data_IF_402146386506
#
_entry.id   IF_402146386506
#
_cell.length_a   1.000
_cell.length_b   1.000
_cell.length_c   1.000
_cell.angle_alpha   90.00
_cell.angle_beta   90.00
_cell.angle_gamma   90.00
#
_symmetry.space_group_name_H-M   'P 1'
#
loop_
_entity.id
_entity.type
_entity.pdbx_description
1 polymer ?
#
# COMPACT_ATOMS: atom_id res chain seq x y z
N UNK A 1 16.25 1.28 0.91
CA UNK A 1 17.24 0.00 0.71
C UNK A 1 15.79 -0.63 -0.60
N UNK A 2 15.69 -0.08 -1.65
CA UNK A 2 14.71 -0.41 -2.43
C UNK A 2 14.85 -2.07 -2.82
N UNK A 3 14.54 -2.96 -2.62
CA UNK A 3 14.47 -4.08 -3.40
C UNK A 3 13.49 -4.45 -4.52
N UNK A 4 14.59 -4.52 -5.83
CA UNK A 4 13.90 -4.92 -6.90
C UNK A 4 12.77 -5.94 -6.91
N UNK A 5 11.80 -5.11 -6.97
CA UNK A 5 10.42 -5.60 -7.19
C UNK A 5 9.76 -6.94 -7.73
N UNK A 6 10.50 -7.04 -8.33
CA UNK A 6 10.12 -8.05 -9.89
C UNK A 6 10.99 -7.97 -11.34
N UNK A 7 11.17 -8.63 -12.00
CA UNK A 7 11.88 -8.74 -13.24
C UNK A 7 10.89 -8.62 -14.61
N UNK A 8 11.77 -7.73 -15.49
CA UNK A 8 11.04 -7.78 -16.93
C UNK A 8 11.26 -9.01 -17.55
N UNK A 9 10.36 -9.71 -18.14
CA UNK A 9 10.13 -11.16 -18.61
C UNK A 9 9.68 -10.96 -19.76
N UNK A 10 9.95 -11.47 -21.16
CA UNK A 10 9.87 -11.78 -22.63
C UNK A 10 8.24 -12.61 -22.25
N UNK A 11 7.63 -12.65 -22.12
CA UNK A 11 5.89 -13.62 -22.05
C UNK A 11 5.44 -13.49 -23.42
N UNK A 12 5.29 -14.78 -23.40
CA UNK A 12 4.42 -15.56 -24.66
C UNK A 12 2.49 -15.52 -24.06
N UNK A 13 2.02 -14.42 -25.07
CA UNK A 13 0.46 -14.42 -24.17
C UNK A 13 -0.43 -14.55 -25.65
N UNK A 14 -1.80 -14.88 -25.77
CA UNK A 14 -2.43 -15.11 -26.43
C UNK A 14 -3.30 -14.24 -27.00
N UNK A 15 -3.45 -13.11 -27.55
CA UNK A 15 -3.97 -11.74 -27.93
C UNK A 15 -4.90 -11.82 -29.48
N UNK A 16 -6.22 -11.27 -29.49
CA UNK A 16 -6.68 -11.48 -30.93
C UNK A 16 -5.99 -11.44 -31.73
N UNK A 17 -6.62 -12.38 -32.84
CA UNK A 17 -5.90 -12.15 -34.30
C UNK A 17 -5.28 -11.50 -35.35
N UNK A 18 -5.35 -10.38 -35.31
CA UNK A 18 -5.04 -9.13 -35.72
C UNK A 18 -3.74 -8.88 -35.93
N UNK A 19 -2.46 -9.32 -34.90
CA UNK A 19 -1.24 -8.86 -35.20
C UNK A 19 -0.40 -10.00 -34.47
N UNK A 20 -0.46 -11.04 -34.86
CA UNK A 20 -0.05 -12.28 -33.73
C UNK A 20 0.56 -13.60 -34.90
N UNK A 21 1.12 -14.35 -34.19
CA UNK A 21 1.66 -16.04 -35.16
C UNK A 21 0.95 -16.57 -35.01
N UNK A 22 -0.12 -17.85 -35.29
CA UNK A 22 -0.71 -19.16 -35.37
C UNK A 22 0.11 -19.80 -34.57
N UNK A 23 -0.19 -20.11 -33.18
CA UNK A 23 0.80 -21.12 -32.64
C UNK A 23 0.26 -21.99 -31.54
N UNK A 24 -0.10 -22.50 -30.24
CA UNK A 24 -0.41 -23.47 -29.38
C UNK A 24 -1.97 -22.56 -28.46
N UNK A 25 -2.27 -21.80 -29.02
CA UNK A 25 -3.49 -20.53 -28.82
C UNK A 25 -5.11 -20.95 -29.23
N UNK A 26 -5.79 -21.00 -28.52
CA UNK A 26 -7.19 -21.06 -28.61
C UNK A 26 -7.30 -20.68 -30.51
N UNK A 27 -8.45 -20.79 -30.80
CA UNK A 27 -8.99 -20.44 -32.18
C UNK A 27 -9.61 -19.04 -32.09
N UNK A 28 -9.24 -18.10 -33.02
CA UNK A 28 -9.29 -16.83 -32.87
C UNK A 28 -8.39 -16.03 -32.21
N UNK A 29 -7.25 -16.41 -31.75
CA UNK A 29 -6.36 -16.29 -31.00
C UNK A 29 -4.75 -16.19 -31.41
N UNK A 30 -4.21 -15.26 -31.61
CA UNK A 30 -2.67 -15.16 -31.92
C UNK A 30 -1.61 -15.30 -31.04
N UNK A 31 -0.45 -16.07 -31.06
CA UNK A 31 0.80 -15.92 -30.33
C UNK A 31 1.31 -14.32 -30.37
N UNK A 32 1.25 -13.64 -28.96
CA UNK A 32 2.25 -11.85 -29.30
C UNK A 32 3.32 -12.16 -28.16
N UNK A 33 4.43 -11.86 -28.56
CA UNK A 33 5.65 -11.66 -27.27
C UNK A 33 5.24 -10.22 -26.91
N UNK A 34 5.20 -10.34 -25.60
CA UNK A 34 4.80 -8.68 -24.94
C UNK A 34 6.13 -8.91 -23.78
N UNK A 35 6.87 -7.85 -23.63
CA UNK A 35 7.65 -7.80 -22.43
C UNK A 35 6.12 -7.44 -21.07
N UNK A 36 6.55 -8.36 -19.70
CA UNK A 36 5.37 -7.67 -19.02
C UNK A 36 6.47 -7.85 -17.45
N UNK A 37 6.36 -7.11 -16.40
CA UNK A 37 6.85 -6.72 -15.41
C UNK A 37 6.02 -7.76 -14.40
N UNK A 38 7.03 -9.10 -14.09
CA UNK A 38 6.70 -10.16 -13.28
C UNK A 38 7.19 -9.63 -12.06
N UNK A 39 6.38 -10.12 -11.35
CA UNK A 39 6.35 -10.02 -9.46
C UNK A 39 6.19 -11.57 -9.19
N UNK A 40 6.73 -12.07 -7.80
CA UNK A 40 6.70 -12.73 -6.87
C UNK A 40 5.51 -13.18 -6.16
N UNK A 41 5.02 -14.42 -6.47
CA UNK A 41 3.11 -14.34 -5.85
C UNK A 41 3.59 -13.92 -4.25
N UNK A 42 4.90 -14.46 -3.35
CA UNK A 42 5.10 -14.02 -2.37
C UNK A 42 5.07 -12.20 -2.31
N UNK A 43 5.52 -11.56 -3.00
CA UNK A 43 5.20 -10.20 -2.95
C UNK A 43 3.82 -9.07 -3.83
N UNK A 44 3.37 -10.29 -3.95
CA UNK A 44 1.88 -10.03 -4.56
C UNK A 44 0.97 -9.07 -3.60
N UNK A 45 0.99 -9.14 -2.48
CA UNK A 45 0.03 -8.71 -1.21
C UNK A 45 0.60 -7.35 -1.15
N UNK A 46 2.22 -6.91 -1.13
CA UNK A 46 2.68 -5.63 -0.70
C UNK A 46 2.57 -4.63 -1.99
N UNK A 47 2.56 -5.42 -3.00
CA UNK A 47 2.32 -4.81 -4.83
C UNK A 47 0.88 -4.14 -4.15
N UNK A 48 -0.20 -5.43 -4.72
CA UNK A 48 -1.45 -4.76 -4.58
C UNK A 48 -1.80 -3.42 -3.62
N UNK A 49 -0.93 -3.42 -1.84
CA UNK A 49 -1.22 -2.53 -1.18
C UNK A 49 -0.74 -1.49 -1.57
N UNK A 50 0.55 -1.43 -1.78
CA UNK A 50 1.32 -0.25 -2.62
C UNK A 50 0.70 0.39 -3.97
N UNK A 51 -0.72 -0.03 -4.48
CA UNK A 51 -1.16 -0.02 -5.63
C UNK A 51 -2.41 0.73 -5.00
N UNK A 52 -2.93 0.51 -3.90
CA UNK A 52 -4.04 0.98 -3.46
C UNK A 52 -4.04 2.68 -3.38
N UNK A 53 -5.27 2.95 -4.30
CA UNK A 53 -5.09 4.90 -3.86
C UNK A 53 -5.21 5.43 -3.26
N UNK A 54 -4.25 6.40 -2.43
CA UNK A 54 -4.29 7.03 -1.07
C UNK A 54 -5.30 7.45 -0.23
N UNK A 55 -6.10 6.94 0.56
CA UNK A 55 -7.95 7.32 0.88
C UNK A 55 -6.84 8.33 2.29
N UNK A 56 -7.53 9.82 1.94
CA UNK A 56 -7.07 10.73 3.17
C UNK A 56 -7.65 11.21 4.14
N UNK A 57 -9.24 10.42 3.91
CA UNK A 57 -10.11 10.56 4.93
C UNK A 57 -9.80 9.53 5.86
N UNK A 58 -9.48 8.08 5.40
CA UNK A 58 -8.80 7.75 6.63
C UNK A 58 -7.51 7.59 7.51
N UNK A 59 -6.50 8.57 6.54
CA UNK A 59 -5.35 8.95 7.32
C UNK A 59 -5.27 9.96 8.17
N UNK A 60 -6.38 10.76 7.69
CA UNK A 60 -6.51 11.90 8.37
C UNK A 60 -7.28 11.48 10.01
N UNK A 61 -8.42 10.68 10.19
CA UNK A 61 -8.90 10.03 10.79
C UNK A 61 -7.68 8.99 12.11
N UNK A 62 -6.92 8.37 11.24
CA UNK A 62 -5.74 7.59 12.30
C UNK A 62 -4.98 8.77 12.88
N UNK A 63 -3.72 9.46 11.99
CA UNK A 63 -3.26 10.62 12.54
C UNK A 63 -4.31 11.18 13.70
N UNK A 64 -5.35 11.96 13.43
CA UNK A 64 -6.10 12.88 14.63
C UNK A 64 -6.50 12.03 15.84
N UNK A 65 -6.90 10.71 15.44
CA UNK A 65 -6.78 9.23 17.03
C UNK A 65 -5.72 9.26 17.77
N UNK A 66 -4.61 9.58 17.24
CA UNK A 66 -3.18 8.95 17.50
C UNK A 66 -2.87 10.77 18.40
N UNK A 67 -2.43 11.58 17.70
CA UNK A 67 -2.55 13.00 17.93
C UNK A 67 -3.58 13.35 19.23
N UNK A 68 -5.02 12.79 19.47
CA UNK A 68 -5.83 13.24 20.33
C UNK A 68 -5.55 12.39 21.70
N UNK A 69 -5.25 11.45 21.40
CA UNK A 69 -4.82 10.58 22.50
C UNK A 69 -3.46 10.74 23.62
N UNK A 70 -2.64 11.16 22.15
CA UNK A 70 -1.26 11.88 22.90
C UNK A 70 -1.28 13.07 23.42
N UNK A 71 -1.97 13.95 23.32
CA UNK A 71 -2.83 15.21 24.03
C UNK A 71 -3.25 14.83 25.25
N UNK A 72 -4.62 13.90 25.25
CA UNK A 72 -5.15 14.01 26.25
C UNK A 72 -4.06 13.68 27.39
N UNK A 73 -3.08 12.27 27.28
CA UNK A 73 -2.02 12.05 28.69
C UNK A 73 -1.47 13.58 29.03
N UNK A 74 -1.39 13.97 28.17
CA UNK A 74 -0.40 15.29 27.93
C UNK A 74 -0.63 16.00 29.22
N UNK A 75 -2.53 16.50 28.44
CA UNK A 75 -2.90 17.58 29.44
C UNK A 75 -3.75 17.01 30.61
N UNK A 76 -3.64 15.49 31.07
CA UNK A 76 -4.19 14.94 32.25
C UNK A 76 -2.69 15.11 33.45
N UNK A 77 -1.74 14.46 32.52
CA UNK A 77 -0.52 14.83 33.59
C UNK A 77 -0.44 16.13 33.80
N UNK A 78 -0.23 17.28 32.99
CA UNK A 78 -0.03 18.51 33.64
C UNK A 78 -1.45 18.98 34.63
N UNK A 79 -2.56 19.09 34.21
CA UNK A 79 -3.68 18.74 35.25
C UNK A 79 -3.36 18.01 37.00
N UNK A 80 -3.07 17.13 36.81
CA UNK A 80 -2.57 16.50 38.01
C UNK A 80 -1.30 17.25 38.87
N UNK A 81 -0.94 17.73 37.95
CA UNK A 81 0.63 18.44 38.31
C UNK A 81 0.10 19.57 39.02
N UNK A 82 -0.73 19.91 38.33
CA UNK A 82 -1.41 21.68 38.82
C UNK A 82 -2.25 21.30 40.04
N UNK A 83 -3.06 20.30 40.50
CA UNK A 83 -4.17 20.07 41.43
C UNK A 83 -2.93 20.18 42.44
N UNK A 84 -2.08 18.93 42.42
CA UNK A 84 -0.69 18.42 43.74
C UNK A 84 -0.02 19.81 44.05
N UNK A 85 -0.03 20.90 43.41
CA UNK A 85 0.63 22.27 43.42
C UNK A 85 -0.32 23.14 44.42
N UNK A 86 -1.29 23.30 43.58
CA UNK A 86 -2.42 24.30 44.53
C UNK A 86 -2.34 23.82 45.94
N UNK A 87 -2.72 21.85 46.22
CA UNK A 87 -2.95 21.38 47.53
C UNK A 87 -1.65 21.97 48.25
N UNK A 88 -0.73 21.64 47.98
CA UNK A 88 0.92 21.72 48.65
C UNK A 88 0.63 22.93 49.07
N UNK A 89 0.34 24.26 48.30
CA UNK A 89 0.61 25.89 48.15
C UNK A 89 -0.54 26.40 49.32
N UNK A 90 -1.81 25.57 49.83
CA UNK A 90 -2.79 26.11 50.65
C UNK A 90 -2.60 25.17 51.64
#
# INVERSE_FOLDING_TARGET
MATAIGTVQTLIVCQPASAGVQGACPVGTAQAVVQGYVITASEAARFEAAAEPFDPAAAGAYFGLAFAATLFVYLVSLGAGAVIRMVRTA
#
